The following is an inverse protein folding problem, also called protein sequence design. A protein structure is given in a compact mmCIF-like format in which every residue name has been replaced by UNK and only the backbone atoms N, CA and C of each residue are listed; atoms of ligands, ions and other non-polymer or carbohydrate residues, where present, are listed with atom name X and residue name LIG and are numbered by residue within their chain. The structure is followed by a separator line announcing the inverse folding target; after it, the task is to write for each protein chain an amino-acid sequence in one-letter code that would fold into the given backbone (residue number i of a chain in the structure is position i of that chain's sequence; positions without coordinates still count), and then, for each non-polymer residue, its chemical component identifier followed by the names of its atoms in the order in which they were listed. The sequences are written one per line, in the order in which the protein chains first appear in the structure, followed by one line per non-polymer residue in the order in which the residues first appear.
data_IF_457288816434
#
_entry.id   IF_457288816434
#
_cell.length_a   1.000
_cell.length_b   1.000
_cell.length_c   1.000
_cell.angle_alpha   90.00
_cell.angle_beta   90.00
_cell.angle_gamma   90.00
#
_symmetry.space_group_name_H-M   'P 1'
#
loop_
_entity.id
_entity.type
_entity.pdbx_description
1 polymer ?
#
# COMPACT_ATOMS: atom_id res chain seq x y z
N UNK A 1 39.42 -0.87 -18.74
CA UNK A 1 39.29 -1.36 -17.49
C UNK A 1 38.76 0.23 -16.91
N UNK A 2 38.11 0.63 -16.09
CA UNK A 2 37.64 -0.07 -14.62
C UNK A 2 36.42 -0.06 -14.48
N UNK A 3 35.67 -0.34 -13.54
CA UNK A 3 34.74 -0.99 -12.53
C UNK A 3 33.43 -0.59 -13.25
N UNK A 4 32.23 -1.88 -13.13
CA UNK A 4 31.01 -1.80 -12.85
C UNK A 4 30.89 -2.01 -11.37
N UNK A 5 30.07 -0.85 -10.98
CA UNK A 5 29.29 -0.93 -9.44
C UNK A 5 28.38 -2.12 -9.21
N UNK A 6 29.00 -2.95 -8.55
CA UNK A 6 28.06 -4.03 -7.55
C UNK A 6 27.02 -3.57 -7.05
N UNK A 7 25.57 -3.70 -8.20
CA UNK A 7 24.81 -3.89 -7.75
C UNK A 7 24.45 -4.91 -6.97
N UNK A 8 23.85 -5.32 -5.54
CA UNK A 8 23.80 -7.02 -5.12
C UNK A 8 22.30 -7.66 -5.62
N UNK A 9 22.57 -8.22 -6.44
CA UNK A 9 22.28 -9.40 -7.20
C UNK A 9 22.21 -11.38 -6.77
N UNK A 10 22.05 -11.66 -5.39
CA UNK A 10 23.04 -12.91 -5.72
C UNK A 10 21.58 -13.48 -6.64
N UNK A 11 21.95 -14.60 -7.60
CA UNK A 11 21.57 -15.13 -8.82
C UNK A 11 21.54 -16.74 -8.38
N UNK A 12 20.67 -16.76 -7.45
CA UNK A 12 19.35 -18.37 -7.16
C UNK A 12 19.05 -18.77 -8.48
N UNK A 13 19.75 -19.82 -8.87
CA UNK A 13 19.04 -20.28 -10.36
C UNK A 13 17.27 -20.63 -10.84
N UNK A 14 16.44 -19.81 -11.17
CA UNK A 14 15.20 -20.14 -11.24
C UNK A 14 14.10 -19.89 -11.33
N UNK A 15 14.29 -18.38 -10.43
CA UNK A 15 13.08 -17.48 -10.24
C UNK A 15 13.44 -15.96 -10.03
N UNK A 16 12.88 -15.42 -10.66
CA UNK A 16 13.47 -13.87 -10.75
C UNK A 16 11.96 -13.54 -9.38
N UNK A 17 12.72 -13.52 -8.48
CA UNK A 17 11.79 -13.27 -7.22
C UNK A 17 11.81 -11.77 -6.70
N UNK A 18 10.71 -11.24 -7.87
CA UNK A 18 10.65 -10.25 -7.15
C UNK A 18 10.71 -9.75 -5.61
N UNK A 19 12.04 -8.87 -5.38
CA UNK A 19 11.59 -8.63 -4.17
C UNK A 19 10.50 -8.09 -3.29
N UNK A 20 9.76 -6.97 -4.61
CA UNK A 20 8.87 -6.51 -4.51
C UNK A 20 7.06 -6.73 -4.21
N UNK A 21 7.47 -8.05 -4.36
CA UNK A 21 5.88 -8.50 -4.69
C UNK A 21 5.45 -9.35 -3.38
N UNK A 22 6.73 -9.21 -2.42
CA UNK A 22 6.42 -9.70 -0.85
C UNK A 22 6.23 -8.26 0.05
N UNK A 23 6.38 -7.06 -0.31
CA UNK A 23 6.46 -5.54 0.21
C UNK A 23 5.52 -5.16 -0.33
N UNK A 24 4.04 -5.67 -0.36
CA UNK A 24 2.73 -4.70 -0.33
C UNK A 24 2.40 -4.35 1.11
N UNK A 25 2.61 -2.94 1.30
CA UNK A 25 2.20 -2.06 2.29
C UNK A 25 0.42 -1.76 1.74
N UNK A 26 -0.10 -1.41 2.89
CA UNK A 26 -1.37 -0.72 2.58
C UNK A 26 -1.18 0.83 1.95
N UNK A 27 0.14 1.56 2.77
CA UNK A 27 0.80 3.11 2.00
C UNK A 27 0.91 2.86 0.34
N UNK A 28 1.85 1.53 -0.10
CA UNK A 28 2.14 1.30 -1.61
C UNK A 28 0.53 1.07 -2.32
N UNK A 29 -0.66 0.74 -1.28
CA UNK A 29 -2.01 0.76 -2.05
C UNK A 29 -3.02 2.32 -2.22
N UNK A 30 -3.23 2.62 -0.94
CA UNK A 30 -3.37 4.11 -1.20
C UNK A 30 -2.71 5.16 -1.89
N UNK A 31 -1.11 4.97 -2.06
CA UNK A 31 -0.44 5.76 -3.38
C UNK A 31 -0.91 5.12 -4.77
N UNK A 32 -0.68 4.10 -4.95
CA UNK A 32 -1.12 3.55 -6.32
C UNK A 32 -2.88 3.82 -6.26
N UNK A 33 -3.59 3.56 -5.34
CA UNK A 33 -4.98 4.13 -5.89
C UNK A 33 -5.39 5.45 -5.98
N UNK A 34 -4.43 6.44 -5.52
CA UNK A 34 -4.55 8.02 -4.98
C UNK A 34 -5.78 8.13 -3.82
N UNK A 35 -5.96 7.11 -3.07
CA UNK A 35 -6.99 7.09 -1.69
C UNK A 35 -7.06 8.39 -1.29
N UNK A 36 -5.90 9.02 -0.85
CA UNK A 36 -5.60 10.67 -0.59
C UNK A 36 -6.38 11.68 -1.34
N UNK A 37 -6.05 11.61 -2.85
CA UNK A 37 -6.96 12.08 -3.41
C UNK A 37 -7.89 12.14 -3.92
N UNK A 38 -8.94 11.33 -4.23
CA UNK A 38 -10.26 11.19 -4.12
C UNK A 38 -11.37 10.99 -2.64
N UNK A 39 -10.63 10.30 -1.40
CA UNK A 39 -10.84 9.98 -0.83
C UNK A 39 -11.30 11.12 0.04
N UNK A 40 -10.40 12.28 0.36
CA UNK A 40 -10.58 13.77 0.25
C UNK A 40 -11.03 13.78 2.37
N UNK A 41 -10.53 12.49 2.42
CA UNK A 41 -11.06 12.50 4.65
C UNK A 41 -11.97 11.65 4.97
N UNK A 42 -12.93 11.15 3.63
CA UNK A 42 -13.86 10.48 3.80
C UNK A 42 -13.48 8.92 3.92
N UNK A 43 -12.66 8.66 2.88
CA UNK A 43 -12.46 7.72 2.62
C UNK A 43 -10.55 7.28 2.87
N UNK A 44 -10.62 6.04 3.55
CA UNK A 44 -8.99 5.77 4.00
C UNK A 44 -9.02 4.34 4.40
N UNK A 45 -7.92 3.88 4.42
CA UNK A 45 -7.68 2.10 4.28
C UNK A 45 -6.78 1.85 5.81
N UNK A 46 -7.55 1.43 6.96
CA UNK A 46 -7.11 0.99 8.09
C UNK A 46 -5.79 0.43 8.18
N UNK A 47 -4.88 -0.21 9.00
CA UNK A 47 -3.91 -0.58 9.20
C UNK A 47 -3.81 -2.63 9.16
N UNK A 48 -5.41 -2.68 9.07
CA UNK A 48 -5.75 -4.15 8.72
C UNK A 48 -5.82 -4.21 7.21
N UNK A 49 -5.31 -3.18 6.35
CA UNK A 49 -5.68 -3.23 4.66
C UNK A 49 -7.34 -2.97 4.59
N UNK A 50 -7.96 -2.53 5.27
CA UNK A 50 -9.49 -2.49 5.14
C UNK A 50 -10.38 -0.79 4.73
N UNK A 51 -10.65 -1.04 3.99
CA UNK A 51 -11.36 0.50 3.58
C UNK A 51 -12.77 0.60 4.76
N UNK A 52 -12.26 2.08 4.88
CA UNK A 52 -12.79 2.90 6.14
C UNK A 52 -13.37 4.27 5.52
N UNK A 53 -14.49 4.48 5.85
CA UNK A 53 -15.26 5.84 5.95
C UNK A 53 -15.39 6.15 6.71
N UNK A 54 -14.87 7.87 6.61
CA UNK A 54 -15.47 8.69 7.80
C UNK A 54 -16.39 9.94 7.82
N UNK A 55 -17.61 9.91 7.62
CA UNK A 55 -18.40 10.50 7.34
C UNK A 55 -18.70 12.14 8.11
N UNK A 56 -18.13 11.70 9.33
CA UNK A 56 -17.47 13.03 10.07
C UNK A 56 -16.05 13.23 10.06
N UNK A 57 -15.01 13.31 9.45
CA UNK A 57 -13.85 13.15 9.25
C UNK A 57 -13.34 12.98 10.69
N UNK A 58 -12.13 13.85 11.00
CA UNK A 58 -11.75 13.81 12.44
C UNK A 58 -12.23 13.81 13.40
N UNK A 59 -13.65 14.45 13.41
CA UNK A 59 -14.93 14.40 14.81
C UNK A 59 -16.08 13.12 14.79
N UNK A 60 -15.56 12.58 13.82
CA UNK A 60 -16.59 11.37 13.47
C UNK A 60 -15.96 9.71 13.60
N UNK A 61 -16.83 8.91 14.16
CA UNK A 61 -16.48 7.55 13.78
C UNK A 61 -16.09 7.37 12.95
N UNK A 62 -14.97 5.66 12.59
CA UNK A 62 -14.91 5.52 11.55
C UNK A 62 -15.57 4.44 11.59
N UNK A 63 -16.31 4.24 10.21
CA UNK A 63 -16.86 2.74 10.00
C UNK A 63 -16.25 2.20 8.92
N UNK A 64 -16.18 1.11 9.24
CA UNK A 64 -15.31 -0.24 8.00
C UNK A 64 -16.37 -0.60 6.80
N UNK A 65 -15.85 -0.56 6.06
CA UNK A 65 -17.38 -0.50 4.55
C UNK A 65 -17.52 -1.90 4.72
N UNK A 66 -16.66 -2.84 4.90
CA UNK A 66 -17.04 -4.71 4.32
C UNK A 66 -17.69 -4.75 6.32
N UNK A 67 -18.17 -4.38 6.81
CA UNK A 67 -19.22 -4.08 7.79
C UNK A 67 -20.68 -3.64 7.54
N UNK A 68 -20.78 -2.96 7.02
CA UNK A 68 -21.67 -2.55 6.01
C UNK A 68 -22.63 -3.29 4.73
N UNK A 69 -21.87 -4.12 4.55
CA UNK A 69 -22.26 -4.77 3.14
C UNK A 69 -22.83 -6.36 3.60
#
# INVERSE_FOLDING_TARGET
MPVLKNIGTTLSCGSLVNPDKNNWSVDHARDLYGIERWGAGYFNINSAGRVVAQPLQEVGGRVELTEVV
#
